data_IF_733366760104
#
_entry.id   IF_733366760104
#
_cell.length_a   1.000
_cell.length_b   1.000
_cell.length_c   1.000
_cell.angle_alpha   90.00
_cell.angle_beta   90.00
_cell.angle_gamma   90.00
#
_symmetry.space_group_name_H-M   'P 1'
#
loop_
_entity.id
_entity.type
_entity.pdbx_description
1 polymer ?
#
# COMPACT_ATOMS: atom_id res chain seq x y z
N UNK A 1 -11.53 31.96 9.58
CA UNK A 1 -10.60 31.15 8.82
C UNK A 1 -9.86 30.22 9.82
N UNK A 2 -10.03 28.91 10.43
CA UNK A 2 -8.82 28.57 11.50
C UNK A 2 -8.05 28.97 10.89
N UNK A 3 -7.00 29.35 12.40
CA UNK A 3 -5.44 29.58 11.72
C UNK A 3 -4.80 28.44 11.90
N UNK A 4 -3.80 28.30 10.77
CA UNK A 4 -2.77 26.61 10.50
C UNK A 4 -2.26 26.73 11.99
N UNK A 5 -2.58 25.59 12.47
CA UNK A 5 -1.98 24.80 14.00
C UNK A 5 -0.83 23.57 13.50
N UNK A 6 0.39 23.39 13.22
CA UNK A 6 1.41 22.38 13.00
C UNK A 6 1.09 21.20 13.74
N UNK A 7 0.99 21.46 15.09
CA UNK A 7 0.59 20.22 16.10
C UNK A 7 -0.78 19.73 15.30
N UNK A 8 -1.28 19.81 14.41
CA UNK A 8 -2.67 18.96 13.96
C UNK A 8 -2.45 18.28 12.60
N UNK A 9 -1.29 18.82 11.84
CA UNK A 9 -1.41 18.53 10.57
C UNK A 9 -0.64 16.53 10.69
N UNK A 10 -0.10 16.38 11.17
CA UNK A 10 0.25 15.14 11.50
C UNK A 10 -0.83 14.12 12.16
N UNK A 11 -1.76 14.24 13.01
CA UNK A 11 -2.65 13.75 13.05
C UNK A 11 -3.96 13.76 11.87
N UNK A 12 -4.15 14.89 11.29
CA UNK A 12 -4.74 14.84 10.21
C UNK A 12 -4.65 13.90 9.00
N UNK A 13 -3.50 14.16 8.69
CA UNK A 13 -2.76 13.45 7.69
C UNK A 13 -2.75 11.91 8.05
N UNK A 14 -2.38 11.44 8.80
CA UNK A 14 -2.53 10.00 9.56
C UNK A 14 -4.37 9.62 9.58
N UNK A 15 -4.88 10.09 10.30
CA UNK A 15 -6.48 9.99 10.54
C UNK A 15 -7.04 10.01 9.10
N UNK A 16 -6.71 10.85 8.30
CA UNK A 16 -7.59 10.94 6.84
C UNK A 16 -6.98 9.64 6.10
N UNK A 17 -5.59 9.41 5.69
CA UNK A 17 -5.25 8.50 5.50
C UNK A 17 -5.45 7.14 5.88
N UNK A 18 -6.13 6.93 7.00
CA UNK A 18 -6.49 5.65 7.94
C UNK A 18 -8.11 5.71 7.13
N UNK A 19 -8.85 6.88 7.37
CA UNK A 19 -10.38 6.40 6.97
C UNK A 19 -10.69 6.84 5.53
N UNK A 20 -9.48 7.32 4.64
CA UNK A 20 -9.78 6.65 3.69
C UNK A 20 -9.99 5.34 2.91
N UNK A 21 -8.45 4.18 3.76
CA UNK A 21 -8.22 3.02 3.62
C UNK A 21 -9.64 1.66 4.22
N UNK A 22 -10.28 2.50 5.08
CA UNK A 22 -10.91 1.73 5.85
C UNK A 22 -12.41 1.88 5.15
N UNK A 23 -13.00 3.26 4.39
CA UNK A 23 -13.23 3.19 3.43
C UNK A 23 -13.52 2.56 2.31
N UNK A 24 -12.31 2.35 1.69
CA UNK A 24 -12.47 1.37 0.64
C UNK A 24 -12.22 -0.19 1.44
N UNK A 25 -11.49 -0.76 1.83
CA UNK A 25 -11.69 -2.02 2.61
C UNK A 25 -13.35 -2.17 3.34
N UNK A 26 -14.22 -1.43 3.90
CA UNK A 26 -15.49 -1.58 3.32
C UNK A 26 -16.65 -1.90 2.01
N UNK A 27 -15.82 -0.99 1.46
CA UNK A 27 -16.38 -1.55 -0.27
C UNK A 27 -15.78 -2.92 -0.82
N UNK A 28 -14.85 -3.46 -0.62
CA UNK A 28 -13.71 -4.27 -0.80
C UNK A 28 -14.52 -5.19 -0.42
N UNK A 29 -14.91 -5.36 1.09
CA UNK A 29 -15.65 -6.55 2.08
C UNK A 29 -16.61 -7.55 1.20
N UNK A 30 -17.21 -6.98 0.18
CA UNK A 30 -18.41 -7.78 -0.87
C UNK A 30 -18.20 -9.00 -1.16
N UNK A 31 -16.68 -8.85 -1.86
CA UNK A 31 -16.07 -9.34 -2.87
C UNK A 31 -15.04 -10.73 -2.11
N UNK A 32 -15.07 -10.41 -0.82
CA UNK A 32 -13.88 -11.27 0.26
C UNK A 32 -12.66 -11.30 0.01
N UNK A 33 -12.10 -10.03 -0.09
CA UNK A 33 -11.01 -9.24 0.34
C UNK A 33 -10.49 -8.28 1.47
N UNK A 34 -10.16 -9.19 2.46
CA UNK A 34 -9.65 -8.26 3.70
C UNK A 34 -8.46 -7.44 3.28
N UNK A 35 -8.49 -6.37 4.08
CA UNK A 35 -7.80 -5.29 3.91
C UNK A 35 -6.07 -5.24 3.24
N UNK A 36 -5.33 -6.61 4.04
CA UNK A 36 -4.43 -7.41 4.10
C UNK A 36 -3.85 -7.86 2.28
N UNK A 37 -5.21 -8.60 1.61
CA UNK A 37 -5.47 -8.86 0.79
C UNK A 37 -5.33 -8.21 -0.43
N UNK A 38 -6.15 -7.14 -0.65
CA UNK A 38 -6.29 -6.17 -1.68
C UNK A 38 -4.92 -5.25 -1.30
N UNK A 39 -4.47 -5.01 -0.70
CA UNK A 39 -3.43 -3.84 -0.41
C UNK A 39 -2.29 -4.79 -0.51
N UNK A 40 -2.15 -6.36 -0.86
CA UNK A 40 -0.47 -6.66 -1.29
C UNK A 40 -0.79 -7.37 -2.80
N UNK A 41 -1.99 -7.62 -3.40
CA UNK A 41 -2.54 -7.68 -4.88
C UNK A 41 -2.15 -5.88 -5.76
N UNK A 42 -2.65 -5.15 -5.18
CA UNK A 42 -2.58 -3.73 -5.75
C UNK A 42 -1.00 -3.42 -5.67
N UNK A 43 -0.43 -3.49 -4.60
CA UNK A 43 1.25 -3.22 -5.05
C UNK A 43 1.81 -4.48 -5.63
N UNK A 44 1.45 -5.96 -6.00
CA UNK A 44 2.13 -6.61 -6.95
C UNK A 44 1.82 -5.93 -7.80
N UNK A 45 0.50 -5.45 -8.50
CA UNK A 45 0.23 -5.28 -9.90
C UNK A 45 0.26 -3.68 -10.19
N UNK A 46 1.41 -2.92 -9.55
CA UNK A 46 1.92 -1.84 -9.77
C UNK A 46 3.20 -2.07 -9.77
N UNK A 47 3.73 -3.03 -9.53
CA UNK A 47 5.19 -3.26 -9.45
C UNK A 47 6.12 -3.07 -11.13
N UNK A 48 6.53 -2.09 -11.12
CA UNK A 48 6.96 -2.97 -12.92
C UNK A 48 8.04 -4.00 -13.16
N UNK A 49 8.40 -5.04 -11.74
CA UNK A 49 8.90 -6.30 -11.51
C UNK A 49 8.81 -7.00 -10.46
N UNK A 50 8.63 -8.10 -10.36
CA UNK A 50 8.17 -8.80 -9.46
C UNK A 50 9.10 -8.98 -8.15
N UNK A 51 7.80 -8.38 -6.93
CA UNK A 51 8.71 -7.98 -5.86
C UNK A 51 8.95 -9.15 -5.06
N UNK A 52 10.01 -9.34 -4.29
CA UNK A 52 10.25 -9.88 -3.16
C UNK A 52 9.16 -9.80 -1.94
N UNK A 53 9.10 -11.13 -1.15
CA UNK A 53 8.21 -11.38 0.09
C UNK A 53 8.24 -9.68 1.06
N UNK A 54 10.14 -9.44 1.55
CA UNK A 54 10.75 -8.13 2.11
C UNK A 54 10.18 -7.29 1.33
N UNK A 55 10.34 -6.59 0.08
CA UNK A 55 9.99 -5.70 -0.60
C UNK A 55 8.18 -5.44 -0.59
N UNK A 56 7.27 -6.22 -0.57
CA UNK A 56 5.85 -6.54 -0.40
C UNK A 56 5.70 -5.98 1.31
N UNK A 57 6.21 -6.48 2.26
CA UNK A 57 6.30 -5.76 3.56
C UNK A 57 6.52 -4.58 3.90
N UNK A 58 7.59 -3.84 3.11
CA UNK A 58 7.88 -2.66 3.34
C UNK A 58 6.30 -1.76 2.62
N UNK A 59 6.64 -2.26 1.86
CA UNK A 59 5.60 -1.34 0.76
C UNK A 59 4.13 -1.58 1.88
N UNK A 60 3.52 -2.24 2.29
CA UNK A 60 2.27 -2.94 2.61
C UNK A 60 2.24 -2.85 3.91
N UNK A 61 3.44 -2.35 4.52
CA UNK A 61 3.39 -2.23 6.30
C UNK A 61 2.99 -3.46 6.97
N UNK A 62 2.83 -4.28 6.25
CA UNK A 62 3.15 -5.68 7.15
C UNK A 62 4.23 -6.48 7.06
N UNK A 63 4.08 -6.82 8.64
CA UNK A 63 4.90 -7.77 9.16
C UNK A 63 5.47 -9.07 8.52
N UNK A 64 6.77 -9.11 8.12
CA UNK A 64 7.07 -10.19 7.56
C UNK A 64 6.28 -11.35 7.41
N UNK A 65 6.68 -11.98 9.15
CA UNK A 65 5.66 -13.17 9.28
C UNK A 65 4.48 -13.65 8.51
N UNK A 66 3.45 -12.28 9.03
CA UNK A 66 1.91 -12.44 8.70
C UNK A 66 2.05 -12.12 7.35
N UNK A 67 2.62 -11.29 6.42
CA UNK A 67 2.82 -11.09 4.88
C UNK A 67 2.93 -12.83 4.74
N UNK A 68 4.22 -14.02 4.83
CA UNK A 68 4.32 -15.15 4.80
C UNK A 68 2.93 -16.09 5.09
N UNK A 69 2.20 -15.86 5.98
CA UNK A 69 1.24 -16.87 6.54
C UNK A 69 0.18 -15.97 4.97
N UNK A 70 0.20 -14.66 4.56
CA UNK A 70 -0.84 -14.12 3.81
C UNK A 70 -0.62 -15.07 2.36
N UNK A 71 0.45 -14.54 1.92
CA UNK A 71 0.92 -15.03 0.26
C UNK A 71 0.86 -16.99 0.23
N UNK A 72 0.88 -17.16 1.38
CA UNK A 72 0.75 -19.02 1.28
C UNK A 72 -0.72 -19.53 1.38
N UNK A 73 -1.73 -18.23 1.60
CA UNK A 73 -3.10 -18.43 1.64
C UNK A 73 -3.49 -17.65 0.01
N UNK A 74 -3.11 -16.83 -0.62
CA UNK A 74 -3.10 -16.43 -2.00
C UNK A 74 -2.69 -17.25 -2.93
N UNK A 75 -1.80 -18.03 -2.61
CA UNK A 75 -0.99 -19.01 -3.83
C UNK A 75 -1.83 -19.84 -3.04
N UNK A 76 -2.56 -20.64 -2.30
CA UNK A 76 -3.44 -21.63 -2.22
C UNK A 76 -4.84 -21.48 -2.79
N UNK A 77 -5.19 -20.07 -2.96
CA UNK A 77 -6.30 -19.99 -3.51
C UNK A 77 -6.25 -19.04 -5.42
N UNK A 78 -4.79 -19.67 -5.72
CA UNK A 78 -4.41 -19.38 -7.12
C UNK A 78 -4.36 -17.82 -7.30
N UNK A 79 -4.44 -17.08 -6.51
CA UNK A 79 -4.26 -15.67 -7.32
C UNK A 79 -2.58 -15.02 -6.83
N UNK A 80 -1.28 -16.05 -6.53
CA UNK A 80 0.20 -15.59 -6.58
C UNK A 80 0.61 -16.95 -6.92
N UNK A 81 1.84 -16.76 -7.19
CA UNK A 81 2.81 -17.57 -7.32
C UNK A 81 4.30 -17.35 -7.08
N UNK A 82 5.15 -17.83 -6.05
CA UNK A 82 5.97 -18.10 -5.89
C UNK A 82 7.08 -18.59 -6.56
N UNK A 83 8.12 -17.74 -6.90
CA UNK A 83 9.41 -18.07 -7.79
C UNK A 83 10.53 -18.26 -7.68
N UNK A 84 11.42 -19.20 -7.44
CA UNK A 84 12.90 -18.44 -7.16
C UNK A 84 13.56 -17.06 -7.92
N UNK A 85 14.03 -16.46 -7.30
CA UNK A 85 14.29 -14.99 -7.83
C UNK A 85 15.39 -14.94 -8.95
N UNK A 86 15.55 -14.45 -10.35
CA UNK A 86 16.44 -14.95 -11.16
C UNK A 86 17.93 -14.34 -10.43
N UNK A 87 17.66 -13.46 -9.97
CA UNK A 87 19.21 -12.73 -9.34
C UNK A 87 19.60 -13.02 -8.16
N UNK A 88 18.86 -13.77 -7.02
CA UNK A 88 19.22 -14.67 -6.31
C UNK A 88 18.25 -15.41 -5.26
N UNK A 89 18.78 -17.02 -5.85
CA UNK A 89 18.16 -18.40 -5.90
C UNK A 89 17.68 -18.55 -4.03
N UNK A 90 18.22 -17.45 -3.12
CA UNK A 90 17.95 -17.65 -1.64
C UNK A 90 16.70 -16.72 -1.93
N UNK A 91 15.86 -15.56 -2.55
CA UNK A 91 14.27 -15.16 -2.34
C UNK A 91 13.72 -15.56 -3.49
N UNK A 92 13.14 -15.34 -2.80
CA UNK A 92 11.77 -15.31 -3.73
C UNK A 92 10.85 -13.98 -4.30
N UNK A 93 10.46 -14.55 -5.53
CA UNK A 93 9.52 -13.10 -6.14
C UNK A 93 8.40 -13.91 -5.84
N UNK A 94 6.96 -12.76 -6.10
CA UNK A 94 5.59 -13.24 -6.40
C UNK A 94 5.32 -12.64 -7.45
N UNK A 95 4.18 -13.08 -7.82
CA UNK A 95 4.10 -13.12 -9.04
C UNK A 95 2.31 -13.05 -9.62
N UNK A 96 1.81 -12.41 -10.03
CA UNK A 96 0.33 -12.24 -10.02
C UNK A 96 0.09 -13.40 -10.66
N UNK A 97 -1.23 -14.45 -10.79
CA UNK A 97 -1.79 -14.78 -11.28
C UNK A 97 -3.04 -14.43 -12.86
N UNK A 98 -2.75 -14.83 -13.99
CA UNK A 98 -3.91 -14.22 -15.24
C UNK A 98 -5.41 -14.36 -14.77
N UNK A 99 -5.47 -15.00 -13.80
CA UNK A 99 -7.18 -15.17 -13.00
C UNK A 99 -7.47 -13.82 -12.33
N UNK A 100 -6.07 -12.85 -11.71
CA UNK A 100 -6.50 -12.57 -10.47
C UNK A 100 -6.46 -11.08 -11.56
N UNK A 101 -6.30 -10.68 -12.62
CA UNK A 101 -6.64 -9.31 -13.30
C UNK A 101 -7.89 -8.92 -13.31
N UNK A 102 -8.92 -9.68 -13.28
CA UNK A 102 -10.40 -9.02 -13.27
C UNK A 102 -10.25 -8.61 -11.50
N UNK A 103 -9.76 -9.10 -10.65
CA UNK A 103 -10.51 -8.94 -9.57
C UNK A 103 -9.60 -7.49 -9.03
N UNK A 104 -8.45 -7.40 -9.52
CA UNK A 104 -7.34 -6.38 -9.54
C UNK A 104 -8.28 -4.95 -10.27
N UNK A 105 -8.56 -5.47 -11.49
CA UNK A 105 -9.54 -4.61 -12.19
C UNK A 105 -10.70 -3.82 -11.53
N UNK A 106 -11.43 -5.01 -10.57
CA UNK A 106 -12.73 -4.50 -9.86
C UNK A 106 -12.24 -3.48 -8.96
N UNK A 107 -11.06 -3.98 -8.01
CA UNK A 107 -10.41 -3.20 -7.10
C UNK A 107 -10.50 -1.93 -7.46
N UNK A 108 -9.79 -1.51 -8.71
CA UNK A 108 -9.29 -0.64 -9.48
C UNK A 108 -10.27 0.75 -9.56
N UNK A 109 -11.87 -0.23 -10.51
CA UNK A 109 -12.61 0.68 -10.45
C UNK A 109 -13.30 0.84 -9.19
N UNK A 110 -13.63 0.49 -7.88
CA UNK A 110 -14.15 0.32 -6.63
C UNK A 110 -13.25 1.47 -6.50
N UNK A 111 -12.03 1.43 -6.39
CA UNK A 111 -11.03 2.85 -5.45
C UNK A 111 -10.95 4.26 -6.49
N UNK A 112 -11.80 4.03 -7.72
CA UNK A 112 -12.02 5.28 -8.96
C UNK A 112 -13.08 5.56 -8.07
N UNK A 113 -13.47 5.14 -8.27
CA UNK A 113 -15.81 5.64 -7.55
C UNK A 113 -15.23 6.29 -6.57
N UNK A 114 -14.57 5.68 -5.21
CA UNK A 114 -14.05 6.21 -4.17
C UNK A 114 -13.13 7.45 -4.56
N UNK A 115 -12.77 7.40 -5.03
CA UNK A 115 -12.11 8.94 -5.64
C UNK A 115 -12.84 9.85 -5.95
N UNK A 116 -13.42 9.82 -6.76
CA UNK A 116 -14.19 10.97 -7.16
C UNK A 116 -15.41 11.07 -6.07
N UNK A 117 -16.20 10.55 -5.60
CA UNK A 117 -16.62 11.09 -4.32
C UNK A 117 -16.49 11.47 -3.49
N UNK A 118 -15.15 11.12 -2.91
CA UNK A 118 -14.14 11.77 -2.08
C UNK A 118 -13.74 13.09 -2.65
N UNK A 119 -13.13 13.39 -3.80
CA UNK A 119 -12.40 14.53 -4.20
C UNK A 119 -13.32 15.37 -5.39
N UNK A 120 -14.35 15.08 -6.30
CA UNK A 120 -14.56 15.62 -6.91
C UNK A 120 -15.16 17.03 -6.86
N UNK A 121 -15.56 17.38 -5.63
CA UNK A 121 -16.10 19.12 -5.27
C UNK A 121 -15.00 19.73 -5.38
N UNK A 122 -13.46 19.26 -4.90
CA UNK A 122 -12.33 20.18 -4.40
C UNK A 122 -11.76 20.35 -5.57
N UNK A 123 -11.49 21.46 -6.00
CA UNK A 123 -10.83 22.47 -7.17
C UNK A 123 -9.62 22.32 -7.06
N UNK A 124 -8.89 21.28 -8.98
CA UNK A 124 -8.23 21.17 -9.10
C UNK A 124 -6.91 21.94 -8.36
N UNK A 125 -6.77 23.05 -8.38
CA UNK A 125 -6.03 23.93 -7.61
C UNK A 125 -5.45 24.02 -6.72
N UNK A 126 -6.74 23.74 -5.76
CA UNK A 126 -6.12 23.61 -4.26
C UNK A 126 -5.95 21.79 -4.11
N UNK A 127 -6.09 20.88 -4.82
CA UNK A 127 -5.82 19.47 -4.66
C UNK A 127 -3.99 19.67 -5.13
N UNK A 128 -3.68 20.65 -6.60
CA UNK A 128 -2.58 20.64 -6.53
C UNK A 128 -1.49 21.27 -5.80
N UNK A 129 -1.86 21.86 -4.74
CA UNK A 129 -1.29 22.85 -3.55
C UNK A 129 -0.98 21.62 -2.48
N UNK A 130 -2.39 20.92 -2.15
CA UNK A 130 -2.14 19.91 -1.81
C UNK A 130 -1.41 18.70 -2.06
N UNK A 131 -1.20 18.21 -3.39
CA UNK A 131 0.37 17.29 -3.11
C UNK A 131 1.22 17.97 -3.83
N UNK A 132 1.67 18.76 -3.82
CA UNK A 132 2.82 19.38 -3.88
C UNK A 132 3.28 19.88 -2.21
N UNK A 133 2.25 19.92 -1.24
CA UNK A 133 2.64 19.65 -0.22
C UNK A 133 3.53 18.55 0.83
N UNK A 134 2.08 17.57 0.36
CA UNK A 134 2.45 15.89 0.77
C UNK A 134 3.75 15.60 0.41
N UNK A 135 3.79 16.03 -1.01
CA UNK A 135 5.24 15.52 -1.84
C UNK A 135 6.45 16.09 -1.16
N UNK A 136 6.44 17.34 -0.85
CA UNK A 136 7.74 18.07 0.43
C UNK A 136 7.80 17.58 1.11
N UNK A 137 6.79 17.25 2.06
CA UNK A 137 6.67 16.58 3.62
C UNK A 137 7.31 14.72 3.50
N UNK A 138 7.13 14.40 2.00
CA UNK A 138 7.80 12.75 2.24
C UNK A 138 9.12 13.22 1.79
N UNK A 139 9.90 14.16 0.48
CA UNK A 139 10.72 14.04 0.53
C UNK A 139 11.68 15.00 1.92
N UNK A 140 11.51 15.38 2.61
CA UNK A 140 11.77 15.61 4.10
C UNK A 140 12.19 14.40 4.88
N UNK A 141 10.91 13.64 5.05
CA UNK A 141 11.05 12.31 5.87
C UNK A 141 12.36 11.12 5.21
N UNK A 142 11.99 11.20 3.85
CA UNK A 142 13.24 10.58 3.38
C UNK A 142 14.68 10.87 3.04
N UNK A 143 14.86 12.15 3.11
CA UNK A 143 16.41 12.63 3.22
C UNK A 143 16.63 13.00 5.05
N UNK A 144 15.67 12.48 6.13
CA UNK A 144 15.69 12.61 7.68
C UNK A 144 16.73 11.57 7.64
N UNK A 145 18.10 11.67 8.04
CA UNK A 145 18.71 10.13 8.62
C UNK A 145 18.14 9.45 9.01
N UNK A 146 17.48 8.29 9.02
CA UNK A 146 16.73 7.76 9.89
C UNK A 146 17.64 7.23 11.24
N UNK A 147 16.96 6.96 12.44
CA UNK A 147 17.10 6.52 13.21
C UNK A 147 17.00 4.85 13.25
N UNK A 148 18.13 4.11 12.59
CA UNK A 148 18.11 2.90 12.58
C UNK A 148 17.69 2.11 13.76
N UNK A 149 16.54 1.91 13.91
CA UNK A 149 16.33 1.38 15.00
C UNK A 149 17.28 0.11 15.00
N UNK A 150 18.29 0.13 16.18
CA UNK A 150 19.81 -1.10 16.79
C UNK A 150 18.62 -1.96 16.43
N UNK A 151 19.38 -2.95 14.84
CA UNK A 151 19.46 -4.44 14.70
C UNK A 151 20.37 -4.84 15.72
N UNK A 152 19.97 -5.52 17.01
CA UNK A 152 20.82 -5.96 17.74
C UNK A 152 21.81 -7.17 16.95
N UNK A 153 23.29 -7.02 17.34
CA UNK A 153 24.32 -8.09 16.96
C UNK A 153 24.52 -8.44 18.19
N UNK A 154 23.66 -9.99 18.52
CA UNK A 154 24.08 -10.75 19.27
C UNK A 154 24.86 -11.56 18.32
N UNK A 155 26.23 -11.47 19.22
CA UNK A 155 26.95 -12.67 19.24
C UNK A 155 26.92 -13.69 19.48
#
# INVERSE_FOLDING_TARGET
MKKFDPETFGPLLGGTARAWRMKLDQRLKPMGLSQAKWRTLIHLSRASEPLTQSQIADRTGIEEPTLVSLLHRLEKEGWVVRKNSARDRRCKTVHLQPRTERVINRINATALKLRHELINDIPTRDMEVCMRVLNHVRERIDRAPGTNGNRGRHK
#
